data_IF_999891988980
#
_entry.id   IF_999891988980
#
_cell.length_a   1.000
_cell.length_b   1.000
_cell.length_c   1.000
_cell.angle_alpha   90.00
_cell.angle_beta   90.00
_cell.angle_gamma   90.00
#
_symmetry.space_group_name_H-M   'P 1'
#
loop_
_entity.id
_entity.type
_entity.pdbx_description
1 polymer ?
#
# COMPACT_ATOMS: atom_id res chain seq x y z
N UNK A 1 6.65 16.08 3.81
CA UNK A 1 5.18 15.82 3.38
C UNK A 1 4.49 15.63 4.33
N UNK A 2 3.25 15.50 5.01
CA UNK A 2 3.14 15.01 5.88
C UNK A 2 1.59 13.97 5.75
N UNK A 3 1.47 12.92 7.04
CA UNK A 3 1.14 11.93 5.71
C UNK A 3 -0.71 12.28 6.62
N UNK A 4 -1.43 11.69 5.56
CA UNK A 4 -2.98 12.26 5.57
C UNK A 4 -3.52 11.10 6.59
N UNK A 5 -4.26 11.75 7.34
CA UNK A 5 -5.16 11.16 8.59
C UNK A 5 -5.79 10.20 7.46
N UNK A 6 -6.36 9.02 8.61
CA UNK A 6 -7.13 7.77 7.84
C UNK A 6 -8.59 8.55 8.04
N UNK A 7 -9.42 7.91 7.34
CA UNK A 7 -10.94 8.30 7.05
C UNK A 7 -11.17 7.07 7.25
N UNK A 8 -12.12 7.04 8.08
CA UNK A 8 -12.66 5.53 8.96
C UNK A 8 -14.17 6.02 8.56
N UNK A 9 -14.85 4.41 8.13
CA UNK A 9 -16.12 4.12 7.26
C UNK A 9 -16.14 3.12 7.97
N UNK A 10 -17.48 3.01 8.46
CA UNK A 10 -18.33 1.90 9.16
C UNK A 10 -19.36 1.16 7.66
N UNK A 11 -19.42 -0.05 7.33
CA UNK A 11 -19.74 -0.79 6.20
C UNK A 11 -20.61 -1.78 6.67
N UNK A 12 -21.87 -1.79 6.52
CA UNK A 12 -22.91 -2.51 7.41
C UNK A 12 -23.09 -3.53 6.00
N UNK A 13 -23.35 -5.10 5.93
CA UNK A 13 -22.91 -5.63 5.16
C UNK A 13 -24.13 -6.69 5.61
N UNK A 14 -25.53 -6.67 5.03
CA UNK A 14 -26.33 -7.64 5.29
C UNK A 14 -25.87 -9.19 5.28
N UNK A 15 -26.29 -10.20 6.23
CA UNK A 15 -26.19 -11.36 6.07
C UNK A 15 -24.58 -11.39 6.27
N UNK A 16 -23.26 -10.59 6.53
CA UNK A 16 -21.96 -10.84 6.70
C UNK A 16 -21.58 -11.81 7.80
N UNK A 17 -20.98 -12.92 7.36
CA UNK A 17 -20.81 -13.63 8.77
C UNK A 17 -20.42 -13.44 9.60
N UNK A 18 -20.38 -13.84 10.95
CA UNK A 18 -19.79 -13.23 12.57
C UNK A 18 -18.96 -13.32 12.41
N UNK A 19 -17.81 -14.04 12.09
CA UNK A 19 -16.45 -13.78 11.78
C UNK A 19 -15.83 -12.43 10.99
N UNK A 20 -16.63 -11.94 10.54
CA UNK A 20 -15.85 -10.66 9.67
C UNK A 20 -16.55 -9.53 10.36
N UNK A 21 -17.39 -9.66 11.43
CA UNK A 21 -17.78 -8.54 12.63
C UNK A 21 -16.85 -7.53 13.14
N UNK A 22 -16.51 -6.26 13.04
CA UNK A 22 -15.86 -5.45 13.34
C UNK A 22 -14.18 -5.75 12.45
N UNK A 23 -14.49 -6.33 11.35
CA UNK A 23 -13.20 -6.67 10.30
C UNK A 23 -12.48 -5.45 9.89
N UNK A 24 -11.45 -5.28 10.43
CA UNK A 24 -10.80 -4.00 9.40
C UNK A 24 -9.96 -3.65 8.04
N UNK A 25 -10.06 -3.09 7.39
CA UNK A 25 -9.47 -2.89 6.08
C UNK A 25 -8.97 -2.20 5.86
N UNK A 26 -7.56 -1.84 5.77
CA UNK A 26 -6.82 -0.61 5.35
C UNK A 26 -6.38 0.16 3.99
N UNK A 27 -7.61 0.76 3.42
CA UNK A 27 -7.12 1.26 1.74
C UNK A 27 -5.93 1.72 1.59
N UNK A 28 -4.93 1.71 0.83
CA UNK A 28 -3.85 2.38 0.43
C UNK A 28 -4.55 3.08 -0.99
N UNK A 29 -3.94 4.15 -1.58
CA UNK A 29 -4.20 4.74 -3.05
C UNK A 29 -3.69 5.59 -3.81
N UNK A 30 -2.93 5.31 -4.63
CA UNK A 30 -2.23 6.95 -5.22
C UNK A 30 -0.78 7.33 -4.20
N UNK A 31 -0.32 6.38 -3.59
CA UNK A 31 1.16 6.86 -2.87
C UNK A 31 1.91 7.68 -4.18
N UNK A 32 1.98 7.19 -5.07
CA UNK A 32 3.01 7.50 -5.89
C UNK A 32 4.17 8.17 -5.34
N UNK A 33 4.81 7.07 -4.98
CA UNK A 33 6.60 7.32 -4.54
C UNK A 33 7.34 8.06 -5.65
N UNK A 34 8.02 9.06 -5.15
CA UNK A 34 8.50 10.16 -6.21
C UNK A 34 9.92 10.61 -5.60
N UNK A 35 10.15 11.94 -6.76
CA UNK A 35 10.98 12.50 -6.14
C UNK A 35 10.36 13.58 -4.86
N UNK A 36 9.91 13.66 -5.34
CA UNK A 36 8.59 14.35 -3.80
C UNK A 36 8.60 13.46 -2.58
N UNK A 37 7.63 12.31 -3.22
CA UNK A 37 7.48 11.84 -1.84
C UNK A 37 8.41 10.35 -1.94
N UNK A 38 9.12 10.95 -1.18
CA UNK A 38 10.55 10.09 -1.13
C UNK A 38 10.51 8.88 -0.13
N UNK A 39 11.10 7.83 0.57
CA UNK A 39 11.34 6.58 0.99
C UNK A 39 11.05 7.20 2.54
N UNK A 40 11.49 8.24 3.21
CA UNK A 40 11.35 8.79 4.48
C UNK A 40 9.78 9.10 4.79
N UNK A 41 9.05 9.58 3.94
CA UNK A 41 7.76 9.43 3.63
C UNK A 41 6.76 8.65 3.53
N UNK A 42 7.31 7.59 2.32
CA UNK A 42 6.68 6.29 2.52
C UNK A 42 7.02 5.37 3.52
N UNK A 43 7.86 5.41 4.37
CA UNK A 43 8.08 5.07 5.62
C UNK A 43 7.17 5.70 6.54
N UNK A 44 6.91 6.72 7.10
CA UNK A 44 6.12 7.20 7.80
C UNK A 44 4.66 6.74 7.33
N UNK A 45 4.03 6.71 6.08
CA UNK A 45 2.80 5.98 5.53
C UNK A 45 2.89 4.41 5.85
N UNK A 46 4.45 3.76 6.10
CA UNK A 46 4.38 2.14 6.49
C UNK A 46 3.88 2.41 8.41
N UNK A 47 4.52 3.08 9.00
CA UNK A 47 4.29 3.00 10.28
C UNK A 47 3.27 3.76 10.93
N UNK A 48 2.42 4.65 10.36
CA UNK A 48 1.09 4.93 10.44
C UNK A 48 0.36 3.93 10.11
N UNK A 49 0.39 3.16 9.04
CA UNK A 49 -0.87 1.93 8.73
C UNK A 49 -0.31 0.61 9.32
N UNK A 50 0.67 0.33 10.25
CA UNK A 50 1.28 -0.57 10.97
C UNK A 50 0.48 -0.47 11.91
N UNK A 51 0.45 0.79 12.66
CA UNK A 51 -0.02 1.37 14.26
C UNK A 51 -1.58 1.09 13.99
N UNK A 52 -2.24 1.06 12.70
CA UNK A 52 -3.42 1.10 13.02
C UNK A 52 -4.16 0.05 13.12
N UNK A 53 -3.26 -1.17 12.93
CA UNK A 53 -3.56 -2.57 13.12
C UNK A 53 -4.80 -3.11 12.37
N UNK A 54 -4.78 -3.29 11.33
CA UNK A 54 -5.71 -3.80 10.10
C UNK A 54 -5.39 -5.19 9.94
N UNK A 55 -6.93 -5.75 9.97
CA UNK A 55 -6.31 -7.44 9.21
C UNK A 55 -6.38 -7.63 7.86
N UNK A 56 -6.70 -6.57 7.21
CA UNK A 56 -5.99 -6.50 5.78
C UNK A 56 -5.69 -5.53 5.18
N UNK A 57 -4.70 -5.34 4.61
CA UNK A 57 -3.64 -3.90 3.82
C UNK A 57 -4.42 -4.02 2.57
N UNK A 58 -4.94 -3.51 1.44
CA UNK A 58 -5.53 -3.45 0.31
C UNK A 58 -4.74 -2.16 -0.44
N UNK A 59 -4.12 -2.03 -1.34
CA UNK A 59 -3.44 -0.77 -1.81
C UNK A 59 -3.85 -1.04 -3.51
N UNK A 60 -4.73 -0.02 -4.04
CA UNK A 60 -5.08 0.23 -4.85
C UNK A 60 -5.30 1.07 -6.04
N UNK A 61 -3.83 0.76 -6.50
CA UNK A 61 -2.94 1.54 -7.58
C UNK A 61 -2.21 3.05 -7.18
N UNK A 62 -1.47 2.66 -8.43
CA UNK A 62 -0.80 4.03 -8.29
C UNK A 62 0.51 4.45 -7.34
N UNK A 63 1.14 3.23 -7.02
CA UNK A 63 2.12 3.02 -6.07
C UNK A 63 3.41 4.21 -6.49
N UNK A 64 4.03 4.04 -7.80
CA UNK A 64 5.37 4.58 -8.49
C UNK A 64 5.44 5.43 -9.39
N UNK A 65 5.91 6.16 -8.70
CA UNK A 65 6.13 7.61 -10.44
C UNK A 65 7.65 7.75 -10.86
N UNK A 66 7.71 6.68 -11.50
CA UNK A 66 8.97 6.35 -12.61
C UNK A 66 9.67 5.09 -12.23
N UNK A 67 11.15 5.02 -13.08
CA UNK A 67 11.65 3.88 -13.15
C UNK A 67 11.63 3.03 -11.65
N UNK A 68 12.11 1.54 -12.01
CA UNK A 68 12.60 1.21 -10.61
C UNK A 68 13.71 1.60 -10.17
N UNK A 69 15.04 1.49 -11.15
CA UNK A 69 16.04 1.97 -11.00
C UNK A 69 16.55 3.44 -10.23
N UNK A 70 15.12 4.68 -10.40
CA UNK A 70 15.17 5.59 -9.89
C UNK A 70 14.12 5.74 -8.43
N UNK A 71 13.29 4.92 -8.37
CA UNK A 71 12.68 4.93 -7.18
C UNK A 71 12.55 3.82 -6.33
N UNK A 72 13.16 2.67 -6.59
CA UNK A 72 13.22 1.53 -5.71
C UNK A 72 13.50 2.08 -4.60
N UNK A 73 14.22 2.56 -3.96
CA UNK A 73 14.54 3.38 -2.53
C UNK A 73 13.27 3.83 -1.90
N UNK A 74 12.60 4.73 -2.99
CA UNK A 74 11.67 5.57 -2.00
C UNK A 74 10.18 4.37 -2.05
N UNK A 75 10.29 3.23 -2.94
CA UNK A 75 9.29 2.59 -2.63
C UNK A 75 9.78 0.83 -2.02
N UNK A 76 11.10 0.94 -1.53
CA UNK A 76 11.05 -0.32 -0.65
C UNK A 76 10.79 -0.34 0.80
N UNK A 77 10.62 0.96 1.85
CA UNK A 77 9.86 0.58 2.80
C UNK A 77 7.96 0.02 2.72
N UNK A 78 7.32 0.15 1.67
CA UNK A 78 6.41 -0.79 1.32
C UNK A 78 6.30 -2.08 1.67
N UNK A 79 7.27 -2.90 1.43
CA UNK A 79 7.60 -4.16 1.99
C UNK A 79 7.48 -4.81 3.37
N UNK A 80 7.27 -3.31 4.60
CA UNK A 80 7.48 -3.53 5.86
C UNK A 80 5.72 -3.35 6.08
N UNK A 81 4.95 -3.26 5.40
CA UNK A 81 3.46 -2.79 5.56
C UNK A 81 2.91 -4.58 6.28
N UNK A 82 2.22 -4.32 7.27
CA UNK A 82 2.21 -5.82 7.95
C UNK A 82 0.57 -5.63 8.09
N UNK A 83 -0.34 -6.88 8.04
CA UNK A 83 -1.19 -7.17 8.54
C UNK A 83 -1.78 -8.91 8.14
N UNK A 84 -2.77 -9.31 9.47
CA UNK A 84 -2.93 -10.58 9.48
C UNK A 84 -3.35 -11.82 8.26
N UNK A 85 -4.16 -10.79 7.59
CA UNK A 85 -5.16 -11.13 6.06
C UNK A 85 -3.73 -10.91 5.31
N UNK A 86 -2.57 -10.60 5.20
CA UNK A 86 -1.69 -9.98 4.31
C UNK A 86 -2.02 -8.61 3.92
N UNK A 87 -0.97 -8.24 2.76
CA UNK A 87 -1.26 -7.06 2.10
C UNK A 87 -1.10 -7.40 0.23
N UNK A 88 -2.38 -6.96 -0.36
CA UNK A 88 -2.55 -7.20 -1.73
C UNK A 88 -2.76 -5.57 -2.27
N UNK A 89 -1.95 -5.78 -3.53
CA UNK A 89 -1.65 -4.30 -4.12
C UNK A 89 -2.13 -4.87 -5.63
N UNK A 90 -2.81 -4.12 -6.48
CA UNK A 90 -3.52 -4.37 -7.65
C UNK A 90 -2.52 -2.74 -8.16
N UNK A 91 -2.22 -3.11 -9.38
CA UNK A 91 -1.62 -1.82 -10.31
C UNK A 91 -2.43 -0.93 -10.97
N UNK A 92 -1.91 0.40 -11.04
CA UNK A 92 -2.63 1.44 -11.66
C UNK A 92 -1.92 1.75 -12.88
N UNK A 93 -2.39 3.23 -13.43
CA UNK A 93 -1.47 3.26 -14.27
C UNK A 93 0.10 3.90 -14.68
N UNK A 94 0.23 4.21 -13.26
CA UNK A 94 1.43 4.99 -13.23
C UNK A 94 2.70 3.72 -13.27
N UNK A 95 2.28 2.45 -12.94
CA UNK A 95 3.23 1.81 -12.69
C UNK A 95 3.32 1.19 -14.33
N UNK A 96 2.15 1.22 -15.31
CA UNK A 96 1.99 1.10 -16.98
C UNK A 96 2.92 2.36 -17.77
N UNK A 97 3.11 3.48 -17.20
CA UNK A 97 3.95 4.52 -17.53
C UNK A 97 5.18 4.13 -17.27
N UNK A 98 5.35 3.79 -15.83
CA UNK A 98 6.88 3.84 -15.44
C UNK A 98 7.68 2.27 -15.49
N UNK A 99 7.21 1.32 -16.37
CA UNK A 99 7.71 0.29 -16.30
C UNK A 99 7.30 -1.13 -15.47
N UNK A 100 5.98 -0.99 -16.20
CA UNK A 100 5.44 -2.12 -15.28
C UNK A 100 5.50 -3.60 -14.92
N UNK A 101 6.46 -4.49 -16.10
CA UNK A 101 6.89 -5.32 -15.89
C UNK A 101 7.88 -5.11 -15.08
N UNK A 102 9.06 -4.27 -14.76
CA UNK A 102 10.04 -4.43 -14.31
C UNK A 102 9.74 -4.11 -12.80
N UNK A 103 8.44 -3.01 -12.45
CA UNK A 103 7.43 -3.14 -11.18
C UNK A 103 7.21 -4.28 -10.67
N UNK A 104 6.57 -4.99 -11.31
CA UNK A 104 5.76 -6.27 -10.97
C UNK A 104 7.09 -7.37 -10.62
N UNK A 105 7.87 -7.71 -11.30
CA UNK A 105 9.34 -8.02 -10.60
C UNK A 105 9.66 -8.08 -9.49
N UNK A 106 9.90 -6.16 -9.09
CA UNK A 106 10.42 -5.83 -7.63
C UNK A 106 9.48 -5.93 -7.24
N UNK A 107 8.13 -5.93 -7.43
CA UNK A 107 7.21 -5.98 -5.60
C UNK A 107 6.90 -7.81 -5.70
N UNK A 108 6.96 -7.88 -6.47
CA UNK A 108 6.05 -9.57 -6.49
C UNK A 108 7.64 -10.41 -5.84
N UNK A 109 8.82 -9.56 -5.89
CA UNK A 109 9.97 -10.31 -5.69
C UNK A 109 10.01 -9.77 -3.86
N UNK A 110 9.79 -8.53 -3.46
CA UNK A 110 9.55 -8.26 -2.07
C UNK A 110 8.17 -8.94 -1.07
N UNK A 111 6.90 -8.86 -1.78
CA UNK A 111 5.80 -9.19 -0.81
C UNK A 111 5.38 -11.15 -0.85
N UNK A 112 6.35 -11.81 -1.11
CA UNK A 112 6.45 -13.06 -1.12
C UNK A 112 6.80 -13.19 0.12
N UNK A 113 7.22 -12.29 1.26
CA UNK A 113 8.01 -12.78 2.45
C UNK A 113 7.14 -13.13 3.30
#
# INVERSE_FOLDING_TARGET
>A
MVVPKPRQIEVSIAGLPAAFDGYRVLQLTDIHASRLLTGDWVRRVVDESNALTPDLIVITGDLIDGSVEARRDDARPLADLRAPDGVVAITGNHEYYAQYRAWMQACGAAMRR
#
